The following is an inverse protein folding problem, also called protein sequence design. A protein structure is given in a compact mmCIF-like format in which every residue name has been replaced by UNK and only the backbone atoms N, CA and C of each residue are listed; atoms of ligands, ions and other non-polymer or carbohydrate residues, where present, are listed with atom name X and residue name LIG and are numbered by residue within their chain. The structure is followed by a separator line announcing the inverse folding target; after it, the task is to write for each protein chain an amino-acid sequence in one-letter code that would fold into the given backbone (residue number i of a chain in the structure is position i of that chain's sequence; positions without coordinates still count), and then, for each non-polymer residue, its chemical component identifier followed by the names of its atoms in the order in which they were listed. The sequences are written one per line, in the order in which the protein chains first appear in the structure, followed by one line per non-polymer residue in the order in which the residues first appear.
data_IF_285456200405
#
_entry.id   IF_285456200405
#
_cell.length_a   1.000
_cell.length_b   1.000
_cell.length_c   1.000
_cell.angle_alpha   90.00
_cell.angle_beta   90.00
_cell.angle_gamma   90.00
#
_symmetry.space_group_name_H-M   'P 1'
#
loop_
_entity.id
_entity.type
_entity.pdbx_description
1 polymer ?
#
# COMPACT_ATOMS: atom_id res chain seq x y z
N UNK A 1 -17.96 1.31 -3.01
CA UNK A 1 -19.46 1.61 -3.31
C UNK A 1 -20.44 1.11 -1.93
N UNK A 2 -20.72 0.17 -1.66
CA UNK A 2 -21.83 -0.08 -0.22
C UNK A 2 -21.54 1.04 1.34
N UNK A 3 -20.65 0.93 1.29
CA UNK A 3 -20.41 1.93 2.62
C UNK A 3 -20.63 3.64 2.05
N UNK A 4 -20.02 3.92 0.85
CA UNK A 4 -20.24 5.66 0.32
C UNK A 4 -22.24 5.24 0.45
N UNK A 5 -22.61 4.20 -0.09
CA UNK A 5 -23.84 4.36 -0.75
C UNK A 5 -25.26 4.37 0.62
N UNK A 6 -24.45 3.81 1.78
CA UNK A 6 -25.04 3.48 3.41
C UNK A 6 -25.22 4.57 4.25
N UNK A 7 -23.51 4.87 4.54
CA UNK A 7 -23.29 6.36 5.12
C UNK A 7 -22.76 7.54 4.50
N UNK A 8 -24.04 8.91 4.01
CA UNK A 8 -23.18 9.48 3.58
C UNK A 8 -21.99 11.17 4.07
N UNK A 9 -20.81 10.06 3.95
CA UNK A 9 -19.91 11.18 4.56
C UNK A 9 -19.47 11.42 3.13
N UNK A 10 -18.61 12.56 2.87
CA UNK A 10 -18.14 13.28 1.83
C UNK A 10 -17.15 12.72 1.36
N UNK A 11 -17.05 12.55 -0.58
CA UNK A 11 -15.96 11.65 -1.00
C UNK A 11 -14.49 11.90 -0.49
N UNK A 12 -14.50 13.43 -0.57
CA UNK A 12 -12.85 12.68 0.29
C UNK A 12 -12.41 12.13 1.74
N UNK A 13 -13.54 11.67 2.44
CA UNK A 13 -13.42 11.07 3.44
C UNK A 13 -13.11 9.72 3.13
N UNK A 14 -13.85 9.46 2.61
CA UNK A 14 -13.58 7.80 1.56
C UNK A 14 -12.40 7.70 1.14
N UNK A 15 -12.10 8.33 0.35
CA UNK A 15 -11.04 8.15 -0.75
C UNK A 15 -8.95 8.90 0.38
N UNK A 16 -9.57 9.57 1.35
CA UNK A 16 -8.70 9.29 2.80
C UNK A 16 -8.37 8.06 3.42
N UNK A 17 -9.65 7.41 3.49
CA UNK A 17 -9.91 6.26 3.97
C UNK A 17 -9.19 5.36 3.50
N UNK A 18 -9.12 4.91 2.32
CA UNK A 18 -8.69 3.98 1.21
C UNK A 18 -7.26 4.08 1.45
N UNK A 19 -6.98 5.54 1.22
CA UNK A 19 -4.77 5.59 1.58
C UNK A 19 -4.69 5.22 2.62
N UNK A 20 -5.35 4.95 4.27
CA UNK A 20 -4.74 4.88 5.46
C UNK A 20 -4.50 3.27 5.24
N UNK A 21 -5.17 2.39 4.85
CA UNK A 21 -4.84 0.95 4.26
C UNK A 21 -3.42 0.95 3.35
N UNK A 22 -3.65 -0.52 3.07
CA UNK A 22 -2.69 -0.89 1.90
C UNK A 22 -2.98 -0.14 0.82
N UNK A 23 -1.99 -0.17 0.06
CA UNK A 23 -2.02 0.15 -1.58
C UNK A 23 -3.05 -1.15 -2.01
N UNK A 24 -3.08 -2.36 -1.87
CA UNK A 24 -4.11 -2.70 -2.26
C UNK A 24 -5.74 -2.36 -2.09
N UNK A 25 -5.56 -2.21 -0.85
CA UNK A 25 -7.13 -1.37 0.26
C UNK A 25 -7.31 0.04 -1.29
N UNK A 26 -6.51 0.47 -0.94
CA UNK A 26 -6.48 1.88 -1.87
C UNK A 26 -6.78 1.92 -3.09
N UNK A 27 -6.25 0.42 -4.21
CA UNK A 27 -7.25 0.68 -5.16
C UNK A 27 -8.27 -0.18 -5.10
N UNK A 28 -8.16 -0.65 -4.80
CA UNK A 28 -9.87 -1.70 -4.51
C UNK A 28 -11.19 -0.49 -3.83
N UNK A 29 -10.81 -0.05 -2.90
CA UNK A 29 -11.70 0.64 -2.31
C UNK A 29 -12.03 2.41 -3.97
N UNK A 30 -11.07 2.74 -4.16
CA UNK A 30 -11.10 4.06 -4.78
C UNK A 30 -11.44 3.87 -6.11
N UNK A 31 -10.86 2.90 -7.03
CA UNK A 31 -11.56 2.46 -8.59
C UNK A 31 -13.47 2.89 -8.28
N UNK A 32 -14.37 2.14 -7.34
CA UNK A 32 -15.78 2.24 -7.42
C UNK A 32 -15.91 3.33 -7.09
N UNK A 33 -15.57 4.19 -6.11
CA UNK A 33 -15.42 5.78 -5.51
C UNK A 33 -15.08 6.64 -6.58
N UNK A 34 -14.16 6.50 -7.66
CA UNK A 34 -14.18 7.42 -8.68
C UNK A 34 -15.25 7.43 -9.71
N UNK A 35 -15.51 5.74 -10.07
CA UNK A 35 -16.78 5.52 -10.80
C UNK A 35 -18.04 5.98 -10.45
N UNK A 36 -17.99 6.32 -9.36
CA UNK A 36 -19.65 7.77 -8.49
C UNK A 36 -19.45 8.75 -8.99
N UNK A 37 -18.12 8.87 -8.45
CA UNK A 37 -18.00 10.72 -8.45
C UNK A 37 -16.70 10.78 -9.95
N UNK A 38 -17.05 10.69 -10.97
CA UNK A 38 -16.08 10.86 -12.03
C UNK A 38 -15.39 12.88 -11.33
N UNK A 39 -16.24 13.60 -11.66
CA UNK A 39 -16.08 15.13 -11.40
C UNK A 39 -15.00 15.48 -10.66
N UNK A 40 -14.36 14.22 -9.63
CA UNK A 40 -13.91 14.61 -8.11
C UNK A 40 -12.69 13.70 -8.13
N UNK A 41 -12.43 12.82 -10.06
CA UNK A 41 -11.26 11.38 -9.64
C UNK A 41 -10.18 11.67 -9.04
N UNK A 42 -9.30 12.90 -9.90
CA UNK A 42 -8.13 13.52 -9.83
C UNK A 42 -8.08 14.25 -8.27
N UNK A 43 -9.01 14.54 -7.81
CA UNK A 43 -9.24 14.60 -6.26
C UNK A 43 -9.13 13.95 -5.41
N UNK A 44 -9.90 12.82 -5.33
CA UNK A 44 -10.07 11.53 -4.85
C UNK A 44 -8.37 10.62 -5.08
N UNK A 45 -7.95 10.93 -5.76
CA UNK A 45 -6.45 10.50 -6.15
C UNK A 45 -5.36 10.77 -5.54
N UNK A 46 -5.25 12.16 -5.61
CA UNK A 46 -4.56 12.75 -4.45
C UNK A 46 -5.07 12.71 -3.01
N UNK A 47 -5.56 13.08 -2.55
CA UNK A 47 -6.23 12.58 -1.39
C UNK A 47 -5.81 11.15 -0.49
N UNK A 48 -6.53 10.17 -1.57
CA UNK A 48 -6.12 8.57 -1.46
C UNK A 48 -4.52 8.65 -1.11
N UNK A 49 -3.52 8.82 -2.64
CA UNK A 49 -2.10 8.79 -2.46
C UNK A 49 -1.29 9.65 -1.46
N UNK A 50 -2.03 11.04 -1.23
CA UNK A 50 -0.96 11.06 0.08
C UNK A 50 -1.59 10.55 1.39
N UNK A 51 -2.86 10.30 1.74
CA UNK A 51 -2.55 9.59 3.03
C UNK A 51 -2.01 8.25 2.69
N UNK A 52 -1.95 7.45 1.68
CA UNK A 52 -1.20 6.20 1.98
C UNK A 52 0.21 6.48 1.98
N UNK A 53 1.00 7.36 1.47
CA UNK A 53 2.13 8.16 1.67
C UNK A 53 2.52 8.42 3.15
N UNK A 54 1.61 8.95 3.97
CA UNK A 54 1.66 9.54 5.22
C UNK A 54 1.59 8.38 5.93
N UNK A 55 0.40 7.43 5.93
CA UNK A 55 0.66 6.09 6.57
C UNK A 55 1.80 5.45 6.40
N UNK A 56 2.67 5.19 5.15
CA UNK A 56 3.95 4.86 5.21
C UNK A 56 5.02 5.01 6.22
N UNK A 57 5.00 6.52 5.77
CA UNK A 57 5.90 7.56 6.22
C UNK A 57 5.87 7.10 8.03
N UNK A 58 4.12 7.54 8.41
CA UNK A 58 4.17 7.35 10.23
C UNK A 58 3.93 6.42 10.80
N UNK A 59 3.47 4.69 9.81
CA UNK A 59 3.16 3.75 10.50
C UNK A 59 4.05 3.05 10.90
N UNK A 60 5.30 2.82 10.74
CA UNK A 60 6.61 2.13 11.37
C UNK A 60 6.69 2.93 12.74
N UNK A 61 6.05 3.76 13.16
CA UNK A 61 6.27 4.77 13.77
C UNK A 61 5.70 4.88 15.03
N UNK A 62 4.01 4.84 13.71
CA UNK A 62 2.60 4.74 15.02
C UNK A 62 3.08 2.90 15.72
N UNK A 63 3.66 1.84 15.07
CA UNK A 63 3.40 1.05 14.90
C UNK A 63 4.17 0.35 16.54
N UNK A 64 5.40 1.14 16.16
CA UNK A 64 6.40 0.58 17.30
C UNK A 64 5.83 1.39 18.97
N UNK A 65 5.11 2.91 18.66
CA UNK A 65 5.03 3.86 19.87
C UNK A 65 3.51 3.53 20.33
N UNK A 66 2.78 3.24 19.45
CA UNK A 66 1.43 3.13 19.81
C UNK A 66 0.90 1.79 19.62
N UNK A 67 1.17 1.25 18.55
CA UNK A 67 0.66 -0.37 18.47
C UNK A 67 1.06 -1.54 19.27
N UNK A 68 2.49 -1.70 19.28
CA UNK A 68 3.21 -2.15 20.07
C UNK A 68 2.62 -2.14 21.93
N UNK A 69 2.40 -1.23 22.59
CA UNK A 69 1.88 -1.30 23.83
C UNK A 69 0.28 -1.40 23.83
N UNK A 70 -0.31 -1.01 22.74
CA UNK A 70 -1.79 -1.29 23.21
C UNK A 70 -1.85 -2.82 23.04
N UNK A 71 -1.22 -3.47 22.35
CA UNK A 71 -1.01 -4.97 21.48
C UNK A 71 -0.98 -5.49 22.43
N UNK A 72 0.12 -5.34 23.44
CA UNK A 72 0.36 -5.77 24.82
C UNK A 72 -0.73 -5.44 26.10
N UNK A 73 -1.41 -4.12 26.28
CA UNK A 73 -2.50 -4.31 27.19
C UNK A 73 -4.21 -4.86 27.06
N UNK A 74 -4.21 -4.95 25.49
CA UNK A 74 -5.03 -5.55 24.78
C UNK A 74 -5.27 -6.81 25.08
N UNK A 75 -3.80 -7.27 24.90
CA UNK A 75 -3.86 -9.39 25.17
C UNK A 75 -3.42 -9.61 26.84
N UNK A 76 -3.09 -8.73 27.56
CA UNK A 76 -3.16 -9.19 29.23
C UNK A 76 -4.66 -8.66 29.40
N UNK A 77 -5.33 -8.03 28.87
CA UNK A 77 -6.58 -7.34 29.18
C UNK A 77 -7.69 -8.73 28.81
N UNK A 78 -7.71 -8.91 27.38
CA UNK A 78 -8.33 -10.29 27.12
C UNK A 78 -7.79 -11.42 27.23
N UNK A 79 -6.73 -11.91 27.49
CA UNK A 79 -6.26 -13.26 27.44
C UNK A 79 -6.73 -13.93 28.58
N UNK A 80 -7.18 -13.31 30.30
CA UNK A 80 -7.86 -14.28 31.01
C UNK A 80 -9.37 -14.03 30.68
N UNK A 81 -10.13 -13.58 29.94
CA UNK A 81 -11.77 -13.85 29.24
C UNK A 81 -12.06 -14.43 28.51
N UNK A 82 -10.66 -14.53 27.17
CA UNK A 82 -11.06 -15.10 25.95
C UNK A 82 -10.70 -16.01 25.78
N UNK A 83 -9.19 -16.81 26.59
CA UNK A 83 -8.04 -17.81 26.76
C UNK A 83 -8.71 -19.51 27.72
N UNK A 84 -9.31 -19.75 26.37
CA UNK A 84 -9.54 -21.30 26.92
C UNK A 84 -7.70 -21.60 26.90
N UNK A 85 -7.74 -22.83 28.26
CA UNK A 85 -6.57 -24.09 28.46
C UNK A 85 -6.27 -24.13 27.47
N UNK A 86 -5.11 -23.47 26.57
CA UNK A 86 -4.04 -23.94 25.75
C UNK A 86 -3.34 -23.32 26.44
N UNK A 87 -2.05 -23.73 27.06
CA UNK A 87 -0.74 -23.33 26.89
C UNK A 87 -0.47 -24.13 25.94
N UNK A 88 -0.43 -23.33 25.17
CA UNK A 88 0.52 -23.19 23.50
C UNK A 88 2.04 -22.49 24.40
N UNK A 89 2.52 -23.88 24.49
CA UNK A 89 3.92 -23.68 24.91
C UNK A 89 4.15 -22.96 23.80
N UNK A 90 4.39 -21.83 23.59
CA UNK A 90 5.74 -21.70 22.79
C UNK A 90 6.66 -22.41 22.37
N UNK A 91 6.84 -23.57 21.82
CA UNK A 91 7.87 -24.46 21.28
C UNK A 91 8.59 -23.02 20.49
N UNK A 92 9.76 -22.98 21.40
CA UNK A 92 10.82 -22.03 20.24
C UNK A 92 10.92 -22.26 18.92
N UNK A 93 10.20 -22.37 18.29
CA UNK A 93 10.20 -23.14 16.27
C UNK A 93 8.73 -22.48 16.32
N UNK A 94 8.29 -21.97 16.48
CA UNK A 94 7.34 -20.34 15.92
C UNK A 94 7.31 -19.58 15.84
N UNK A 95 9.01 -19.46 14.71
CA UNK A 95 9.57 -17.73 14.56
C UNK A 95 8.71 -16.49 14.21
N UNK A 96 7.85 -16.02 15.24
CA UNK A 96 7.12 -14.92 15.06
C UNK A 96 8.03 -13.87 14.00
N UNK A 97 9.65 -13.94 14.36
CA UNK A 97 10.66 -13.48 12.86
C UNK A 97 10.02 -13.95 11.87
N UNK A 98 9.59 -15.21 11.25
CA UNK A 98 9.33 -15.80 9.92
C UNK A 98 7.95 -14.70 9.40
N UNK A 99 7.09 -14.02 10.31
CA UNK A 99 5.98 -13.30 9.72
C UNK A 99 6.37 -11.39 9.49
N UNK A 100 7.68 -11.23 10.42
CA UNK A 100 7.91 -10.03 10.01
C UNK A 100 9.30 -9.99 9.32
N UNK A 101 10.05 -10.77 9.04
CA UNK A 101 10.84 -11.22 8.20
C UNK A 101 11.20 -10.89 6.46
N UNK A 102 10.36 -10.75 5.98
CA UNK A 102 10.30 -10.76 4.68
C UNK A 102 9.09 -9.81 3.55
N UNK A 103 8.87 -9.08 4.11
CA UNK A 103 8.19 -7.81 3.00
C UNK A 103 8.44 -6.86 2.88
N UNK A 104 9.76 -5.77 4.21
CA UNK A 104 10.28 -4.88 3.95
C UNK A 104 11.81 -4.46 4.54
N UNK A 105 12.14 -5.65 4.95
CA UNK A 105 13.81 -5.95 5.00
C UNK A 105 14.61 -6.31 4.58
N UNK A 106 14.96 -5.76 3.32
CA UNK A 106 16.16 -6.35 2.42
C UNK A 106 17.79 -5.34 3.13
N UNK A 107 17.33 -5.77 4.40
CA UNK A 107 19.07 -5.01 4.74
C UNK A 107 19.91 -6.60 4.68
N UNK A 108 20.62 -7.15 2.95
CA UNK A 108 21.59 -7.49 3.17
C UNK A 108 22.55 -6.93 1.70
N UNK A 109 23.76 -7.06 2.10
CA UNK A 109 24.79 -6.24 1.40
C UNK A 109 24.83 -6.70 -0.10
N UNK A 110 25.31 -5.77 -0.82
CA UNK A 110 25.57 -5.52 -2.02
C UNK A 110 26.51 -6.64 -2.93
N UNK A 111 25.62 -7.14 -3.64
CA UNK A 111 26.17 -8.09 -4.95
C UNK A 111 25.43 -7.44 -5.85
N UNK A 112 26.80 -6.98 -7.26
CA UNK A 112 26.19 -6.16 -8.48
C UNK A 112 25.00 -7.17 -9.02
N UNK A 113 25.45 -8.26 -8.69
CA UNK A 113 23.84 -9.37 -9.52
C UNK A 113 22.63 -9.17 -8.88
N UNK A 114 22.73 -8.27 -7.63
CA UNK A 114 20.90 -8.41 -6.72
C UNK A 114 20.54 -6.87 -7.56
N UNK A 115 21.05 -5.78 -7.79
CA UNK A 115 20.19 -4.77 -8.99
C UNK A 115 20.17 -4.93 -10.21
N UNK A 116 20.83 -6.03 -10.93
CA UNK A 116 20.20 -6.66 -11.79
C UNK A 116 18.93 -7.50 -11.84
N UNK A 117 18.94 -7.96 -10.50
CA UNK A 117 17.51 -8.80 -10.40
C UNK A 117 16.43 -8.11 -10.07
N UNK A 118 16.83 -6.85 -9.21
CA UNK A 118 15.53 -5.76 -9.06
C UNK A 118 15.13 -5.12 -10.26
N UNK A 119 16.30 -4.29 -11.60
CA UNK A 119 16.02 -3.81 -12.32
C UNK A 119 15.09 -4.97 -13.58
N UNK A 120 15.32 -6.08 -13.69
CA UNK A 120 14.69 -7.01 -14.23
C UNK A 120 13.36 -7.49 -13.81
N UNK A 121 12.96 -7.52 -12.35
CA UNK A 121 11.73 -7.81 -12.23
C UNK A 121 10.89 -6.50 -12.33
N UNK A 122 11.56 -5.08 -12.02
CA UNK A 122 11.02 -3.96 -12.32
C UNK A 122 10.54 -3.20 -13.97
N UNK A 123 11.52 -4.22 -14.88
CA UNK A 123 11.19 -4.08 -15.96
C UNK A 123 9.94 -5.04 -16.43
N UNK A 124 9.95 -6.26 -16.20
CA UNK A 124 8.63 -7.18 -15.97
C UNK A 124 7.23 -6.56 -15.90
N UNK A 125 7.35 -6.25 -14.50
CA UNK A 125 6.69 -5.54 -13.83
C UNK A 125 6.16 -4.55 -14.56
N UNK A 126 6.86 -3.34 -15.52
CA UNK A 126 6.57 -2.51 -16.21
C UNK A 126 5.44 -2.75 -17.36
N UNK A 127 6.29 -3.95 -18.13
CA UNK A 127 5.17 -4.39 -19.33
C UNK A 127 3.90 -5.08 -18.49
N UNK A 128 3.80 -6.19 -17.58
CA UNK A 128 2.89 -6.68 -17.43
C UNK A 128 2.15 -5.40 -16.94
N UNK A 129 2.20 -4.51 -16.46
CA UNK A 129 1.37 -3.25 -16.26
C UNK A 129 0.83 -2.53 -17.07
N UNK A 130 1.83 -2.20 -18.59
CA UNK A 130 1.71 -1.82 -19.54
C UNK A 130 0.77 -2.44 -20.37
N UNK A 131 0.56 -3.41 -20.16
CA UNK A 131 -0.22 -4.79 -21.57
C UNK A 131 -1.68 -4.61 -20.31
N UNK A 132 -1.90 -4.36 -18.36
CA UNK A 132 -3.05 -4.22 -18.00
C UNK A 132 -3.55 -3.11 -18.66
N UNK A 133 -2.97 -2.02 -18.46
CA UNK A 133 -3.64 -0.50 -18.86
C UNK A 133 -4.01 -0.43 -19.88
N UNK A 134 -3.80 -1.53 -21.03
CA UNK A 134 -4.07 -1.38 -22.57
C UNK A 134 -5.34 -2.19 -22.46
N UNK A 135 -5.72 -3.24 -21.73
CA UNK A 135 -6.78 -4.02 -22.01
C UNK A 135 -7.60 -3.99 -20.88
N UNK A 136 -7.25 -3.24 -19.71
CA UNK A 136 -8.44 -2.81 -18.73
C UNK A 136 -8.88 -1.39 -19.12
N UNK A 137 -8.56 -0.26 -19.31
CA UNK A 137 -8.22 0.87 -19.67
C UNK A 137 -8.41 1.67 -21.01
N UNK A 138 -7.77 1.15 -21.90
CA UNK A 138 -7.87 1.79 -23.46
C UNK A 138 -6.64 2.62 -23.41
N UNK A 139 -6.03 2.48 -22.63
CA UNK A 139 -4.46 3.48 -22.74
C UNK A 139 -3.94 2.95 -23.70
N UNK A 140 -3.11 3.87 -24.61
CA UNK A 140 -1.82 3.32 -25.28
C UNK A 140 -0.81 2.49 -24.55
N UNK A 141 -0.33 1.83 -24.98
CA UNK A 141 0.58 0.83 -24.51
C UNK A 141 1.86 1.54 -24.46
N UNK A 142 2.36 2.25 -25.51
CA UNK A 142 3.58 2.79 -25.46
C UNK A 142 3.69 4.19 -24.51
N UNK A 143 2.47 4.67 -24.23
CA UNK A 143 2.97 5.89 -23.23
C UNK A 143 2.35 5.33 -21.90
N UNK A 144 1.89 4.40 -21.02
CA UNK A 144 1.78 3.79 -20.12
C UNK A 144 2.88 2.60 -20.12
N UNK A 145 3.83 2.11 -20.77
CA UNK A 145 4.81 1.81 -20.90
C UNK A 145 6.18 2.81 -20.30
N UNK A 146 6.29 3.79 -21.18
CA UNK A 146 6.85 4.89 -20.76
C UNK A 146 6.91 5.16 -19.49
N UNK A 147 5.37 5.82 -18.98
CA UNK A 147 5.42 5.68 -17.55
C UNK A 147 5.75 4.81 -16.74
N UNK A 148 5.65 3.76 -17.31
CA UNK A 148 5.79 2.93 -15.42
C UNK A 148 7.82 2.72 -15.65
N UNK A 149 8.69 2.72 -16.83
CA UNK A 149 9.59 2.59 -16.84
C UNK A 149 10.00 3.97 -16.36
N UNK A 150 9.52 5.17 -16.16
CA UNK A 150 9.99 5.99 -15.28
C UNK A 150 10.00 6.13 -13.81
N UNK A 151 8.45 5.34 -13.53
CA UNK A 151 8.47 4.81 -12.33
C UNK A 151 9.48 4.47 -11.29
N UNK A 152 9.93 2.98 -12.49
CA UNK A 152 10.85 2.05 -12.55
C UNK A 152 12.30 2.47 -12.20
N UNK A 153 12.63 3.65 -13.15
CA UNK A 153 13.43 4.71 -12.96
C UNK A 153 13.68 5.10 -10.93
N UNK A 154 12.91 5.96 -10.92
CA UNK A 154 12.63 6.32 -9.77
C UNK A 154 12.71 5.59 -8.49
N UNK A 155 12.29 4.34 -8.75
CA UNK A 155 12.07 3.61 -8.01
C UNK A 155 13.72 2.52 -7.52
N UNK A 156 14.20 2.70 -8.58
CA UNK A 156 15.82 1.99 -8.29
C UNK A 156 17.09 2.66 -7.83
N UNK A 157 16.83 4.34 -8.66
CA UNK A 157 17.24 5.68 -7.44
C UNK A 157 16.66 5.91 -6.23
N UNK A 158 15.98 5.40 -5.43
CA UNK A 158 15.12 5.91 -4.35
C UNK A 158 15.73 4.14 -3.63
N UNK A 159 15.64 3.42 -4.33
CA UNK A 159 16.21 1.95 -3.41
C UNK A 159 17.77 2.54 -3.44
N UNK A 160 18.59 2.60 -4.75
CA UNK A 160 19.68 3.29 -4.46
C UNK A 160 20.30 4.00 -3.08
N UNK A 161 19.57 4.66 -3.03
CA UNK A 161 19.74 5.95 -1.74
C UNK A 161 19.73 5.54 -0.90
N UNK A 162 18.75 5.09 -0.09
CA UNK A 162 17.93 4.05 0.98
C UNK A 162 19.56 3.89 1.62
N UNK A 163 20.20 2.92 0.89
CA UNK A 163 21.50 1.75 0.89
C UNK A 163 23.12 2.55 1.24
N UNK A 164 22.80 4.33 0.58
CA UNK A 164 23.81 4.99 0.18
C UNK A 164 23.95 5.84 2.00
N UNK A 165 22.61 6.02 2.24
CA UNK A 165 22.55 6.76 3.52
C UNK A 165 22.36 5.82 4.67
N UNK A 166 23.21 5.98 5.84
CA UNK A 166 23.20 5.10 7.24
C UNK A 166 21.81 5.55 7.78
N UNK A 167 21.02 6.32 7.69
CA UNK A 167 19.52 6.06 8.39
C UNK A 167 18.94 5.16 8.26
N UNK A 168 18.47 4.26 9.21
CA UNK A 168 17.31 3.00 9.54
C UNK A 168 16.32 3.74 9.24
N UNK A 169 15.85 4.68 7.41
CA UNK A 169 14.61 5.06 7.44
C UNK A 169 14.45 4.38 6.25
N UNK A 170 12.92 3.76 6.20
CA UNK A 170 12.25 3.08 5.60
C UNK A 170 12.76 3.42 3.64
N UNK A 171 12.76 2.53 3.06
CA UNK A 171 13.11 2.96 1.44
C UNK A 171 11.30 3.90 0.69
N UNK A 172 10.74 3.10 0.99
CA UNK A 172 9.63 3.57 0.52
C UNK A 172 9.29 5.43 0.88
N UNK A 173 9.89 6.37 2.12
CA UNK A 173 10.18 7.37 1.96
C UNK A 173 11.19 7.84 1.23
N UNK A 174 12.01 7.37 0.64
CA UNK A 174 13.00 7.76 -0.15
C UNK A 174 12.56 7.96 -1.68
N UNK A 175 11.66 6.64 -2.08
CA UNK A 175 10.98 6.60 -3.24
C UNK A 175 10.07 7.96 -3.88
N UNK A 176 9.29 8.23 -2.49
CA UNK A 176 8.06 9.03 -1.97
C UNK A 176 8.46 10.03 -2.23
N UNK A 177 10.12 10.78 -1.50
CA UNK A 177 10.61 11.92 -1.17
C UNK A 177 11.22 12.52 -3.23
N UNK A 178 12.28 11.40 -3.51
CA UNK A 178 12.30 11.40 -5.11
C UNK A 178 10.73 11.94 -6.34
N UNK A 179 10.28 11.08 -6.13
CA UNK A 179 8.94 11.13 -6.80
C UNK A 179 8.55 12.18 -6.76
N UNK A 180 8.32 12.86 -5.21
CA UNK A 180 7.48 14.10 -5.20
C UNK A 180 8.33 15.31 -5.91
N UNK A 181 9.53 15.21 -5.68
CA UNK A 181 10.53 15.98 -5.93
C UNK A 181 10.66 16.21 -7.56
N UNK A 182 10.33 15.02 -8.38
CA UNK A 182 10.57 15.05 -9.81
C UNK A 182 9.28 15.62 -10.12
N UNK A 183 8.11 15.83 -9.56
CA UNK A 183 6.85 16.02 -9.78
C UNK A 183 6.35 17.48 -9.89
N UNK A 184 7.25 18.16 -8.76
CA UNK A 184 7.10 19.56 -8.44
C UNK A 184 6.78 20.42 -9.62
N UNK A 185 5.83 21.01 -9.20
CA UNK A 185 5.91 22.10 -10.95
C UNK A 185 7.04 23.03 -10.63
N UNK A 186 7.32 23.37 -11.55
CA UNK A 186 8.60 23.69 -12.05
C UNK A 186 10.24 23.13 -12.19
N UNK A 187 10.11 22.22 -11.73
CA UNK A 187 10.94 20.92 -12.11
C UNK A 187 10.79 20.41 -13.62
N UNK A 188 12.23 21.09 -14.77
CA UNK A 188 11.83 20.73 -16.50
C UNK A 188 11.33 19.10 -16.68
N UNK A 189 11.70 18.28 -15.29
CA UNK A 189 11.07 16.66 -15.86
C UNK A 189 9.67 16.66 -15.40
N UNK A 190 8.90 17.46 -14.52
CA UNK A 190 7.25 17.51 -14.08
C UNK A 190 6.32 17.11 -15.16
N UNK A 191 6.62 18.19 -16.15
CA UNK A 191 5.41 18.36 -17.26
C UNK A 191 5.61 16.66 -17.67
N UNK A 192 7.00 16.21 -17.73
CA UNK A 192 7.23 14.80 -19.25
C UNK A 192 6.08 13.78 -18.10
N UNK A 193 6.77 13.67 -17.12
CA UNK A 193 6.72 13.31 -15.91
C UNK A 193 4.76 12.40 -15.56
N UNK A 194 4.34 13.90 -15.34
CA UNK A 194 3.10 13.61 -14.99
C UNK A 194 2.58 12.84 -16.12
N UNK A 195 2.46 13.69 -17.73
CA UNK A 195 1.68 13.37 -18.83
C UNK A 195 1.34 11.77 -18.74
N UNK A 196 3.26 11.07 -18.61
CA UNK A 196 3.30 9.27 -19.06
C UNK A 196 2.74 8.57 -17.29
N UNK A 197 2.94 9.41 -16.35
CA UNK A 197 2.44 8.67 -14.99
C UNK A 197 1.34 8.42 -14.80
N UNK A 198 0.45 9.98 -15.44
CA UNK A 198 -0.84 10.17 -15.63
C UNK A 198 -2.02 8.93 -16.30
N UNK A 199 -1.24 8.56 -16.90
CA UNK A 199 -1.92 7.41 -18.08
C UNK A 199 -2.16 5.56 -17.19
N UNK A 200 -1.31 5.46 -15.83
CA UNK A 200 -1.51 4.44 -15.30
C UNK A 200 -2.77 4.29 -14.37
N UNK A 201 -3.42 3.78 -14.51
CA UNK A 201 -4.09 3.48 -13.31
C UNK A 201 -3.90 2.46 -11.94
N UNK A 202 -4.18 2.87 -10.92
CA UNK A 202 -3.56 2.07 -9.35
C UNK A 202 -3.89 0.95 -9.81
N UNK A 203 -5.16 0.51 -9.95
CA UNK A 203 -5.93 -0.59 -9.78
C UNK A 203 -4.58 -1.66 -10.83
N UNK A 204 -4.30 -1.25 -12.18
CA UNK A 204 -3.58 -2.66 -12.43
C UNK A 204 -2.12 -2.43 -11.94
N UNK A 205 -1.78 -1.42 -11.56
CA UNK A 205 -0.38 -1.87 -10.81
C UNK A 205 -0.71 -2.83 -9.69
N UNK A 206 -1.68 -2.64 -8.65
CA UNK A 206 -1.98 -3.45 -7.90
C UNK A 206 -2.37 -4.86 -8.44
N UNK A 207 -3.25 -5.14 -9.38
CA UNK A 207 -3.46 -6.09 -10.50
C UNK A 207 -1.74 -6.91 -10.33
N UNK A 208 -1.41 -6.87 -10.58
CA UNK A 208 0.07 -7.21 -11.29
C UNK A 208 0.80 -7.20 -9.73
N UNK A 209 0.56 -6.76 -8.88
CA UNK A 209 1.14 -6.89 -7.70
C UNK A 209 0.77 -8.00 -6.86
N UNK A 210 -0.50 -8.13 -6.77
CA UNK A 210 -1.42 -9.27 -6.42
C UNK A 210 -1.10 -10.49 -6.75
N UNK A 211 -1.04 -10.52 -8.10
CA UNK A 211 -0.83 -12.08 -8.81
C UNK A 211 0.63 -12.23 -8.38
N UNK A 212 1.56 -11.75 -8.62
CA UNK A 212 2.64 -12.03 -8.01
C UNK A 212 2.77 -12.58 -6.38
N UNK A 213 2.10 -11.63 -5.89
CA UNK A 213 1.99 -12.12 -3.82
C UNK A 213 1.22 -13.10 -3.91
N UNK A 214 0.12 -13.37 -4.50
CA UNK A 214 -0.31 -14.54 -4.85
C UNK A 214 0.17 -15.73 -5.33
N UNK A 215 1.20 -15.20 -6.42
CA UNK A 215 2.06 -16.82 -6.59
C UNK A 215 3.12 -17.30 -5.81
N UNK A 216 3.45 -16.19 -5.12
CA UNK A 216 4.58 -16.54 -4.08
C UNK A 216 3.87 -16.87 -1.91
N UNK A 217 2.89 -16.61 -1.98
CA UNK A 217 1.73 -16.89 -1.03
C UNK A 217 1.53 -18.94 -1.43
N UNK A 218 1.08 -18.38 -3.02
CA UNK A 218 0.42 -19.88 -3.01
C UNK A 218 1.51 -21.22 -2.73
N UNK A 219 2.85 -20.83 -2.99
CA UNK A 219 3.98 -21.80 -2.71
C UNK A 219 3.54 -21.87 -0.98
N UNK A 220 3.57 -21.58 -0.21
CA UNK A 220 3.32 -21.71 1.27
C UNK A 220 2.02 -22.34 1.36
N UNK A 221 1.01 -23.12 0.63
CA UNK A 221 -0.41 -23.65 0.53
C UNK A 221 -0.88 -24.31 2.28
N UNK A 222 0.11 -25.28 2.44
CA UNK A 222 -0.20 -25.96 3.63
C UNK A 222 -0.07 -24.90 5.00
N UNK A 223 0.57 -23.88 4.86
CA UNK A 223 0.01 -22.38 5.94
C UNK A 223 -1.06 -21.41 5.67
N UNK A 224 -1.41 -21.79 4.48
CA UNK A 224 -2.45 -20.54 4.27
C UNK A 224 -4.05 -21.66 4.54
N UNK A 225 -3.60 -22.94 4.39
CA UNK A 225 -4.54 -23.58 4.43
C UNK A 225 -5.31 -23.48 6.20
N UNK A 226 -4.17 -23.22 7.36
CA UNK A 226 -4.48 -23.00 8.52
C UNK A 226 -4.86 -21.82 8.56
N UNK A 227 -4.79 -20.92 8.52
CA UNK A 227 -5.84 -19.41 8.38
C UNK A 227 -7.08 -19.46 7.83
N UNK A 228 -7.49 -20.69 7.20
CA UNK A 228 -9.07 -21.34 6.69
C UNK A 228 -10.35 -20.11 6.41
N UNK A 229 -11.11 -20.67 6.37
CA UNK A 229 -12.65 -19.76 6.35
C UNK A 229 -12.51 -18.71 7.18
N UNK A 230 -11.90 -18.66 8.87
CA UNK A 230 -12.45 -17.88 9.57
C UNK A 230 -11.55 -16.47 9.25
N UNK A 231 -10.51 -16.97 8.73
CA UNK A 231 -9.44 -16.01 8.54
C UNK A 231 -10.14 -15.02 7.49
N UNK A 232 -10.96 -15.52 6.66
CA UNK A 232 -11.46 -14.33 5.73
C UNK A 232 -12.42 -13.65 6.12
N UNK A 233 -13.06 -14.29 7.42
CA UNK A 233 -14.18 -13.33 7.89
C UNK A 233 -13.65 -12.31 8.92
N UNK A 234 -12.15 -12.42 9.44
CA UNK A 234 -11.47 -11.91 10.53
C UNK A 234 -11.35 -10.44 9.70
N UNK A 235 -10.02 -11.00 8.72
CA UNK A 235 -10.11 -10.13 7.48
C UNK A 235 -11.23 -9.06 6.99
N UNK A 236 -12.31 -9.36 6.76
CA UNK A 236 -13.35 -8.11 6.02
C UNK A 236 -13.84 -7.52 7.03
N UNK A 237 -13.64 -8.24 8.42
CA UNK A 237 -14.55 -7.39 9.15
C UNK A 237 -12.77 -6.22 9.57
N UNK A 238 -11.95 -6.63 10.26
CA UNK A 238 -10.93 -5.89 10.30
C UNK A 238 -10.61 -4.36 8.93
N UNK A 239 -11.01 -5.21 7.44
CA UNK A 239 -10.68 -4.31 6.69
C UNK A 239 -11.86 -2.89 6.39
N UNK A 240 -13.19 -3.72 6.98
CA UNK A 240 -14.21 -2.80 7.30
C UNK A 240 -14.47 -1.69 8.20
N UNK A 241 -14.06 -2.44 9.51
CA UNK A 241 -13.91 -1.67 10.53
C UNK A 241 -12.43 -0.48 10.56
N UNK A 242 -11.67 -1.18 9.80
CA UNK A 242 -10.77 0.06 9.65
C UNK A 242 -10.88 0.83 8.33
N UNK A 243 -11.12 0.85 7.69
CA UNK A 243 -11.94 1.58 6.44
C UNK A 243 -13.17 2.30 6.65
N UNK A 244 -13.93 1.81 7.62
CA UNK A 244 -15.17 2.74 7.81
C UNK A 244 -14.40 4.43 9.35
N UNK A 245 -13.82 3.34 10.36
CA UNK A 245 -13.27 4.34 10.93
C UNK A 245 -12.32 5.41 10.79
N UNK A 246 -11.54 5.13 9.95
CA UNK A 246 -10.65 6.16 9.10
C UNK A 246 -11.55 6.90 8.62
N UNK A 247 -12.61 6.85 7.83
CA UNK A 247 -13.75 7.60 6.89
C UNK A 247 -14.17 8.39 7.95
N UNK A 248 -14.67 7.89 9.31
CA UNK A 248 -15.01 8.96 10.28
C UNK A 248 -14.52 9.97 10.86
N UNK A 249 -12.85 9.64 11.04
CA UNK A 249 -11.82 10.65 11.27
C UNK A 249 -11.90 11.22 10.60
N UNK A 250 -11.71 10.80 9.05
CA UNK A 250 -11.00 11.84 7.82
C UNK A 250 -12.49 12.74 7.34
N UNK A 251 -13.68 12.38 7.97
CA UNK A 251 -14.66 13.62 7.62
C UNK A 251 -14.78 14.58 8.68
N UNK A 252 -14.51 13.84 9.98
CA UNK A 252 -14.31 14.71 11.19
C UNK A 252 -13.59 16.02 10.92
N UNK A 253 -12.45 15.59 10.81
CA UNK A 253 -10.98 16.19 10.44
C UNK A 253 -11.28 17.31 9.25
N UNK A 254 -11.95 17.16 8.13
CA UNK A 254 -12.58 17.44 6.71
C UNK A 254 -13.52 18.79 7.50
N UNK A 255 -14.45 18.55 8.29
CA UNK A 255 -14.93 19.15 8.81
C UNK A 255 -14.65 20.40 9.99
N UNK A 256 -13.50 19.81 10.37
CA UNK A 256 -12.95 20.62 11.49
C UNK A 256 -11.82 21.58 10.95
N UNK A 257 -11.82 21.16 9.24
CA UNK A 257 -10.65 22.23 8.91
C UNK A 257 -11.06 23.40 7.92
N UNK A 258 -12.67 22.95 8.07
CA UNK A 258 -13.53 23.57 7.03
C UNK A 258 -13.84 23.35 5.16
N UNK A 259 -12.89 22.43 5.41
CA UNK A 259 -12.82 22.06 4.02
C UNK A 259 -14.19 21.48 3.08
N UNK A 260 -15.14 21.03 4.85
CA UNK A 260 -16.86 20.83 3.68
C UNK A 260 -17.33 20.95 5.23
#
# INVERSE_FOLDING_TARGET
SISASMITMHPYAYAMASGVGSASMNAAALAPLMHMFPSMATQLEAFAGCSNLLSFCFGIYMCIFVSLPLAERMYTALAPHIGRDHEISLDDDYDIEEVIHDQYATTEDMTVGKLERWATFLILFSITVAVGNFIGYHTSVTDALIGMLMISLITIVGMSLERIIPWNIPGIIYISLIGIFVAIPGVPTADLLVRFVSQIDLTTICTAFLAYVGIAIGNDWDEFQKIGWKGIIITLIVISGTYLCSAGIAHLTLVSTGMI
#
